data_IF_145801117388
#
_entry.id   IF_145801117388
#
_cell.length_a   1.000
_cell.length_b   1.000
_cell.length_c   1.000
_cell.angle_alpha   90.00
_cell.angle_beta   90.00
_cell.angle_gamma   90.00
#
_symmetry.space_group_name_H-M   'P 1'
#
loop_
_entity.id
_entity.type
_entity.pdbx_description
1 polymer ?
#
# COMPACT_ATOMS: atom_id res chain seq x y z
N UNK A 1 -5.12 -27.93 -8.48
CA UNK A 1 -4.49 -26.67 -8.71
C UNK A 1 -5.47 -25.76 -7.82
N UNK A 2 -6.85 -26.68 -7.97
CA UNK A 2 -7.18 -25.14 -6.87
C UNK A 2 -6.64 -25.06 -5.89
N UNK A 3 -5.98 -26.12 -5.01
CA UNK A 3 -5.27 -26.05 -4.14
C UNK A 3 -3.74 -24.72 -3.72
N UNK A 4 -3.30 -24.93 -4.92
CA UNK A 4 -2.46 -23.49 -5.52
C UNK A 4 -3.34 -21.94 -5.08
N UNK A 5 -3.93 -22.17 -5.80
CA UNK A 5 -4.76 -21.01 -6.07
C UNK A 5 -5.37 -20.01 -5.27
N UNK A 6 -5.73 -20.91 -4.27
CA UNK A 6 -5.85 -20.70 -2.41
C UNK A 6 -5.09 -20.44 -1.99
N UNK A 7 -4.32 -20.95 -1.78
CA UNK A 7 -2.50 -20.54 -1.44
C UNK A 7 -2.23 -19.39 -1.92
N UNK A 8 -2.00 -19.18 -2.78
CA UNK A 8 -1.82 -18.08 -3.21
C UNK A 8 -2.77 -16.52 -3.19
N UNK A 9 -4.23 -17.24 -3.10
CA UNK A 9 -5.20 -16.00 -2.59
C UNK A 9 -4.57 -15.42 -0.89
N UNK A 10 -4.44 -16.24 0.06
CA UNK A 10 -4.02 -16.00 1.14
C UNK A 10 -2.75 -15.26 1.12
N UNK A 11 -2.29 -15.58 0.42
CA UNK A 11 -0.13 -15.07 0.54
C UNK A 11 -0.71 -13.60 0.31
N UNK A 12 -1.01 -13.37 -1.06
CA UNK A 12 -1.69 -11.85 -1.63
C UNK A 12 -2.66 -11.45 -0.66
N UNK A 13 -3.28 -11.90 0.28
CA UNK A 13 -4.22 -10.62 1.07
C UNK A 13 -3.04 -10.84 1.96
N UNK A 14 -2.34 -11.41 2.84
CA UNK A 14 -1.31 -10.99 3.70
C UNK A 14 -0.45 -9.66 3.26
N UNK A 15 0.12 -9.90 1.92
CA UNK A 15 0.67 -9.15 1.56
C UNK A 15 -0.02 -8.01 1.17
N UNK A 16 -1.23 -7.77 1.22
CA UNK A 16 -1.69 -6.48 1.12
C UNK A 16 -1.71 -5.70 2.49
N UNK A 17 -2.60 -6.22 3.38
CA UNK A 17 -2.38 -5.86 4.55
C UNK A 17 -1.52 -5.61 4.84
N UNK A 18 -0.09 -6.29 5.02
CA UNK A 18 1.08 -5.68 5.28
C UNK A 18 1.28 -4.36 4.42
N UNK A 19 1.15 -3.99 3.36
CA UNK A 19 1.40 -3.17 2.41
C UNK A 19 0.36 -1.64 3.10
N UNK A 20 -0.98 -2.11 3.39
CA UNK A 20 -2.26 -1.54 3.85
C UNK A 20 -1.61 -0.46 4.97
N UNK A 21 -0.95 -1.59 5.88
CA UNK A 21 -0.21 -1.19 7.40
C UNK A 21 1.16 -0.16 7.11
N UNK A 22 1.60 -0.75 6.29
CA UNK A 22 2.84 -0.17 5.61
C UNK A 22 2.49 2.10 5.35
N UNK A 23 1.10 1.71 4.20
CA UNK A 23 1.20 2.73 3.99
C UNK A 23 0.36 4.05 5.18
N UNK A 24 -0.34 3.28 6.11
CA UNK A 24 -0.73 4.43 6.83
C UNK A 24 0.39 4.82 7.67
N UNK A 25 1.31 4.14 8.10
CA UNK A 25 2.97 4.86 8.31
C UNK A 25 3.42 5.49 7.80
N UNK A 26 3.51 5.08 6.44
CA UNK A 26 4.24 6.16 5.84
C UNK A 26 3.26 7.49 5.53
N UNK A 27 1.95 7.17 5.86
CA UNK A 27 1.41 8.47 6.00
C UNK A 27 1.49 9.29 6.85
N UNK A 28 1.62 8.88 8.00
CA UNK A 28 1.60 9.43 9.40
C UNK A 28 2.79 10.09 9.43
N UNK A 29 4.38 9.20 8.68
CA UNK A 29 5.08 10.16 9.15
C UNK A 29 5.98 11.41 8.13
N UNK A 30 4.58 11.17 6.93
CA UNK A 30 4.82 12.16 6.33
C UNK A 30 3.97 13.78 6.34
N UNK A 31 3.30 13.36 7.39
CA UNK A 31 2.34 14.44 8.48
C UNK A 31 3.17 15.36 9.51
N UNK A 32 4.04 14.00 10.05
CA UNK A 32 4.81 14.35 10.98
C UNK A 32 6.00 15.47 10.89
N UNK A 33 6.51 15.18 9.68
CA UNK A 33 7.54 16.11 8.78
C UNK A 33 6.84 17.14 8.58
N UNK A 34 5.77 17.38 7.81
CA UNK A 34 5.18 18.26 7.33
C UNK A 34 5.23 19.02 9.14
N UNK A 35 4.46 18.65 9.80
CA UNK A 35 4.16 19.68 11.28
C UNK A 35 5.74 19.88 11.67
N UNK A 36 6.28 19.58 11.35
CA UNK A 36 7.75 19.65 12.06
C UNK A 36 8.47 20.53 11.19
N UNK A 37 8.10 20.95 10.29
CA UNK A 37 8.78 21.93 9.35
C UNK A 37 9.93 21.18 8.58
N UNK A 38 9.98 19.85 8.41
CA UNK A 38 11.06 19.56 7.58
C UNK A 38 11.45 20.01 5.94
N UNK A 39 12.63 20.21 5.55
CA UNK A 39 12.47 20.33 4.69
C UNK A 39 11.85 19.70 3.52
N UNK A 40 11.30 20.71 2.48
CA UNK A 40 10.61 20.25 1.38
C UNK A 40 11.06 18.19 1.02
N UNK A 41 12.16 18.45 0.80
CA UNK A 41 12.94 17.29 0.06
C UNK A 41 12.37 16.09 0.71
N UNK A 42 12.30 16.11 1.91
CA UNK A 42 12.32 14.78 2.76
C UNK A 42 10.67 14.65 2.75
N UNK A 43 9.85 15.79 2.80
CA UNK A 43 8.23 15.33 3.00
C UNK A 43 7.83 14.53 1.34
N UNK A 44 8.96 14.88 0.37
CA UNK A 44 8.25 14.95 -0.95
C UNK A 44 8.68 12.75 -1.01
N UNK A 45 9.52 12.34 -0.08
CA UNK A 45 10.43 11.45 -0.39
C UNK A 45 9.66 10.70 0.44
N UNK A 46 8.95 10.92 1.35
CA UNK A 46 7.85 10.01 2.36
C UNK A 46 6.46 10.33 1.28
N UNK A 47 6.53 11.82 0.60
CA UNK A 47 5.73 10.84 -0.55
C UNK A 47 5.33 10.12 -1.26
N UNK A 48 6.68 9.90 -1.39
CA UNK A 48 6.76 9.56 -3.09
C UNK A 48 6.78 7.71 -2.52
N UNK A 49 6.83 7.10 -1.38
CA UNK A 49 7.07 6.28 -0.50
C UNK A 49 5.53 5.93 -0.67
N UNK A 50 4.40 6.81 -0.10
CA UNK A 50 3.24 6.61 0.16
C UNK A 50 3.15 5.65 -1.67
N UNK A 51 3.02 7.02 -2.44
CA UNK A 51 2.57 6.40 -3.88
C UNK A 51 2.85 5.08 -3.84
N UNK A 52 4.51 4.70 -4.16
CA UNK A 52 4.98 3.41 -4.48
C UNK A 52 3.98 2.34 -3.10
N UNK A 53 3.78 2.49 -2.43
CA UNK A 53 2.82 1.70 -1.33
C UNK A 53 1.35 1.19 -1.91
N UNK A 54 0.55 2.71 -2.34
CA UNK A 54 -0.61 2.27 -3.14
C UNK A 54 -0.07 1.64 -4.40
N UNK A 55 0.40 1.75 -4.69
CA UNK A 55 0.66 1.51 -6.32
C UNK A 55 0.97 -0.14 -5.88
N UNK A 56 1.75 -0.68 -5.25
CA UNK A 56 2.18 -1.97 -4.89
C UNK A 56 0.61 -2.95 -4.21
N UNK A 57 -0.38 -1.53 -3.53
CA UNK A 57 -1.20 -2.42 -3.10
C UNK A 57 -2.20 -2.64 -4.36
N UNK A 58 -2.12 -1.51 -5.16
CA UNK A 58 -3.51 -1.72 -6.07
C UNK A 58 -3.11 -2.85 -7.59
N UNK A 59 -1.93 -2.92 -7.82
CA UNK A 59 -0.98 -3.88 -8.12
C UNK A 59 -1.35 -5.65 -7.72
N UNK A 60 -1.85 -5.91 -6.14
CA UNK A 60 -2.04 -6.47 -5.68
C UNK A 60 -4.00 -7.38 -5.33
N UNK A 61 -4.44 -5.81 -5.79
CA UNK A 61 -5.77 -6.04 -5.88
C UNK A 61 -6.20 -6.62 -6.57
N UNK A 62 -5.72 -5.92 -7.97
CA UNK A 62 -5.67 -6.51 -9.50
C UNK A 62 -5.66 -8.14 -9.72
N UNK A 63 -4.48 -8.59 -9.12
CA UNK A 63 -4.09 -10.39 -8.94
C UNK A 63 -4.89 -10.72 -8.11
N UNK A 64 -5.70 -10.38 -7.15
CA UNK A 64 -6.82 -11.04 -6.41
C UNK A 64 -7.91 -10.81 -7.19
N UNK A 65 -8.52 -9.83 -7.94
CA UNK A 65 -9.49 -10.09 -9.25
C UNK A 65 -10.34 -8.99 -8.37
N UNK A 66 -10.09 -8.63 -7.34
CA UNK A 66 -10.72 -7.48 -6.64
C UNK A 66 -11.07 -6.66 -7.04
N UNK A 67 -12.04 -6.40 -8.48
CA UNK A 67 -12.45 -4.92 -8.84
C UNK A 67 -13.51 -4.34 -8.39
N UNK A 68 -13.05 -2.61 -8.03
CA UNK A 68 -14.01 -1.89 -7.67
C UNK A 68 -15.88 -2.32 -8.31
N UNK A 69 -16.66 -2.09 -6.95
CA UNK A 69 -17.71 -2.92 -7.74
C UNK A 69 -18.38 -1.65 -8.33
N UNK A 70 -18.94 -1.75 -9.65
CA UNK A 70 -19.43 -0.57 -10.23
C UNK A 70 -21.00 -0.40 -10.53
N UNK A 71 -21.66 0.37 -9.56
CA UNK A 71 -23.02 -0.40 -9.54
C UNK A 71 -24.09 1.40 -10.00
#
# INVERSE_FOLDING_TARGET
MTTESVANVGHLRCQLTAIDRNAERAFERAFDLQQAGAPAARVEAAMAEITRLQESARRLREQLGEQPVLH
#
